data_IF_247806818783
#
_entry.id   IF_247806818783
#
_cell.length_a   1.000
_cell.length_b   1.000
_cell.length_c   1.000
_cell.angle_alpha   90.00
_cell.angle_beta   90.00
_cell.angle_gamma   90.00
#
_symmetry.space_group_name_H-M   'P 1'
#
loop_
_entity.id
_entity.type
_entity.pdbx_description
1 polymer ?
#
# COMPACT_ATOMS: atom_id res chain seq x y z
N UNK A 1 10.25 -38.13 -0.99
CA UNK A 1 10.14 -37.45 0.23
C UNK A 1 8.56 -36.28 0.13
N UNK A 2 8.13 -36.68 1.26
CA UNK A 2 6.65 -36.38 0.69
C UNK A 2 6.65 -34.86 1.08
N UNK A 3 6.30 -33.70 0.17
CA UNK A 3 5.88 -32.25 1.05
C UNK A 3 4.30 -31.86 1.15
N UNK A 4 4.28 -31.70 2.60
CA UNK A 4 3.13 -31.11 2.62
C UNK A 4 2.62 -29.76 2.34
N UNK A 5 1.75 -29.58 1.31
CA UNK A 5 1.12 -28.16 0.72
C UNK A 5 0.44 -27.94 1.91
N UNK A 6 0.35 -26.50 2.61
CA UNK A 6 -0.42 -25.84 3.30
C UNK A 6 -1.40 -24.73 2.19
N UNK A 7 -2.27 -24.69 2.64
CA UNK A 7 -3.61 -24.24 2.46
C UNK A 7 -3.44 -23.22 2.53
N UNK A 8 -3.85 -21.80 2.30
CA UNK A 8 -3.91 -20.61 2.88
C UNK A 8 -5.37 -20.35 2.49
N UNK A 9 -6.18 -19.97 4.21
CA UNK A 9 -7.77 -19.60 4.62
C UNK A 9 -7.62 -18.28 4.49
N UNK A 10 -8.32 -17.82 3.98
CA UNK A 10 -9.13 -16.53 3.80
C UNK A 10 -10.22 -16.60 4.93
N UNK A 11 -9.95 -15.62 5.76
CA UNK A 11 -11.07 -15.33 6.97
C UNK A 11 -11.74 -13.69 6.37
N UNK A 12 -12.67 -14.20 5.88
CA UNK A 12 -14.09 -13.26 5.08
C UNK A 12 -14.65 -13.10 6.91
N UNK A 13 -14.64 -11.91 7.70
CA UNK A 13 -15.71 -11.42 8.41
C UNK A 13 -16.57 -10.93 8.09
N UNK A 14 -17.68 -12.25 8.18
CA UNK A 14 -19.27 -11.42 8.05
C UNK A 14 -19.70 -11.12 9.14
N UNK A 15 -20.23 -10.05 9.65
CA UNK A 15 -21.03 -9.62 10.70
C UNK A 15 -22.33 -9.85 10.39
N UNK A 16 -23.19 -11.10 11.13
CA UNK A 16 -24.10 -11.45 11.59
C UNK A 16 -24.61 -10.29 12.67
N UNK A 17 -25.90 -9.44 12.35
CA UNK A 17 -27.08 -8.68 13.43
C UNK A 17 -27.51 -9.91 13.64
N UNK A 18 -27.79 -9.85 15.40
CA UNK A 18 -29.07 -10.66 16.05
C UNK A 18 -29.43 -9.86 16.90
N UNK A 19 -30.81 -9.46 16.63
CA UNK A 19 -31.82 -9.00 17.71
C UNK A 19 -32.16 -9.92 18.14
N UNK A 20 -32.09 -10.15 19.94
CA UNK A 20 -33.14 -10.25 20.70
C UNK A 20 -33.34 -9.57 21.64
N UNK A 21 -34.95 -9.35 21.74
CA UNK A 21 -35.72 -8.83 22.64
C UNK A 21 -36.27 -9.58 23.81
N UNK A 22 -35.98 -9.37 25.14
CA UNK A 22 -37.25 -10.02 25.96
C UNK A 22 -37.02 -10.47 26.86
N UNK A 23 -37.05 -10.03 28.07
CA UNK A 23 -37.57 -10.65 29.53
C UNK A 23 -37.00 -10.35 30.88
N UNK A 24 -37.69 -9.55 31.59
CA UNK A 24 -37.93 -8.79 32.84
C UNK A 24 -37.35 -9.78 34.20
N UNK A 25 -36.30 -10.05 35.24
CA UNK A 25 -36.70 -10.06 36.33
C UNK A 25 -35.96 -8.93 37.03
N UNK A 26 -36.62 -8.77 38.21
CA UNK A 26 -35.68 -7.59 39.30
C UNK A 26 -34.98 -8.62 40.67
N UNK A 27 -33.53 -7.95 40.88
CA UNK A 27 -33.51 -8.00 42.26
C UNK A 27 -32.63 -7.91 42.37
N UNK A 28 -31.35 -6.88 42.85
CA UNK A 28 -30.49 -6.95 43.44
C UNK A 28 -29.79 -5.52 43.07
N UNK A 29 -30.22 -3.90 44.18
CA UNK A 29 -29.32 -2.95 44.45
C UNK A 29 -28.54 -2.91 45.59
N UNK A 30 -27.39 -2.55 45.35
CA UNK A 30 -26.40 -2.32 46.39
C UNK A 30 -25.29 -2.44 46.12
N UNK A 31 -24.68 -3.22 44.73
CA UNK A 31 -23.28 -3.05 43.97
C UNK A 31 -23.39 -1.57 42.79
N UNK A 32 -24.08 -1.38 42.81
CA UNK A 32 -24.23 -0.47 41.00
C UNK A 32 -23.67 0.86 41.20
N UNK A 33 -23.43 1.20 42.50
CA UNK A 33 -23.30 2.88 42.48
C UNK A 33 -21.58 2.86 41.91
N UNK A 34 -20.71 2.15 42.71
CA UNK A 34 -19.09 2.33 42.27
C UNK A 34 -18.72 2.03 41.20
N UNK A 35 -19.53 0.86 40.28
CA UNK A 35 -19.30 0.79 39.21
C UNK A 35 -19.80 1.92 38.12
N UNK A 36 -20.88 2.26 38.35
CA UNK A 36 -21.55 3.66 37.33
C UNK A 36 -20.64 4.95 37.55
N UNK A 37 -19.57 4.87 38.65
CA UNK A 37 -18.60 6.39 38.49
C UNK A 37 -17.27 5.68 37.76
N UNK A 38 -17.04 4.68 37.74
CA UNK A 38 -15.84 4.07 36.91
C UNK A 38 -16.38 4.59 35.51
N UNK A 39 -17.24 3.87 35.08
CA UNK A 39 -17.74 3.52 33.61
C UNK A 39 -17.99 5.04 33.05
N UNK A 40 -18.55 5.93 33.87
CA UNK A 40 -18.50 7.16 33.51
C UNK A 40 -17.27 8.44 33.33
N UNK A 41 -16.43 7.66 34.30
CA UNK A 41 -15.08 8.44 33.96
C UNK A 41 -14.35 8.10 33.13
N UNK A 42 -14.44 6.53 32.24
CA UNK A 42 -13.64 6.06 31.79
C UNK A 42 -14.43 6.52 29.93
N UNK A 43 -15.80 6.46 30.07
CA UNK A 43 -16.43 7.55 29.15
C UNK A 43 -16.27 8.59 28.37
N UNK A 44 -15.92 9.50 29.53
CA UNK A 44 -15.72 10.83 29.46
C UNK A 44 -13.99 11.15 28.86
N UNK A 45 -13.46 10.31 29.25
CA UNK A 45 -12.17 10.32 28.72
C UNK A 45 -11.80 9.48 27.09
N UNK A 46 -12.54 8.35 26.58
CA UNK A 46 -12.98 8.08 25.58
C UNK A 46 -13.12 9.24 24.91
N UNK A 47 -14.29 10.11 24.82
CA UNK A 47 -14.59 11.37 23.87
C UNK A 47 -13.38 12.16 23.60
N UNK A 48 -12.67 12.54 24.34
CA UNK A 48 -11.75 13.53 24.23
C UNK A 48 -10.58 12.78 23.13
N UNK A 49 -10.09 11.82 23.67
CA UNK A 49 -8.93 11.20 22.76
C UNK A 49 -9.37 10.63 21.64
N UNK A 50 -10.35 10.08 21.31
CA UNK A 50 -10.78 9.58 19.94
C UNK A 50 -10.99 10.46 19.05
N UNK A 51 -10.99 11.71 19.41
CA UNK A 51 -11.57 12.90 18.72
C UNK A 51 -9.53 13.63 18.50
N UNK A 52 -8.99 13.50 19.26
CA UNK A 52 -7.61 13.49 19.01
C UNK A 52 -6.67 12.91 17.74
N UNK A 53 -7.04 11.36 17.94
CA UNK A 53 -6.34 10.76 17.19
C UNK A 53 -6.92 10.54 15.47
N UNK A 54 -7.08 11.51 14.38
CA UNK A 54 -7.12 11.78 13.62
C UNK A 54 -6.33 11.53 12.37
N UNK A 55 -6.11 10.45 12.05
CA UNK A 55 -5.53 9.72 10.61
C UNK A 55 -5.98 10.18 9.47
N UNK A 56 -7.21 11.34 9.68
CA UNK A 56 -8.18 11.29 8.56
C UNK A 56 -7.27 12.48 7.73
N UNK A 57 -6.85 12.17 6.17
CA UNK A 57 -6.42 12.65 5.40
C UNK A 57 -7.08 14.11 4.81
N UNK A 58 -6.46 15.17 4.31
CA UNK A 58 -6.89 16.63 3.98
C UNK A 58 -7.87 16.35 2.93
N UNK A 59 -9.04 16.81 3.18
CA UNK A 59 -9.99 16.53 1.76
C UNK A 59 -9.21 16.82 0.62
N UNK A 60 -8.38 18.15 0.42
CA UNK A 60 -8.03 18.64 -0.62
C UNK A 60 -7.05 17.50 -1.25
N UNK A 61 -6.64 16.05 -0.54
CA UNK A 61 -5.32 15.16 -0.86
C UNK A 61 -6.18 14.86 -2.34
N UNK A 62 -7.80 14.83 -1.72
CA UNK A 62 -8.34 13.54 -3.15
C UNK A 62 -9.36 14.58 -4.19
N UNK A 63 -9.14 15.97 -3.96
CA UNK A 63 -9.78 17.18 -4.61
C UNK A 63 -10.29 16.36 -6.24
N UNK A 64 -8.68 15.78 -6.46
CA UNK A 64 -8.99 15.56 -8.03
C UNK A 64 -9.23 13.88 -8.25
N UNK A 65 -9.64 13.28 -7.30
CA UNK A 65 -10.36 11.87 -7.34
C UNK A 65 -11.68 11.92 -8.04
N UNK A 66 -11.57 11.40 -8.83
CA UNK A 66 -13.20 11.29 -9.97
C UNK A 66 -13.19 10.00 -9.88
N UNK A 67 -14.39 9.11 -9.41
CA UNK A 67 -14.52 7.50 -9.16
C UNK A 67 -14.48 6.56 -10.40
N UNK A 68 -15.26 7.98 -11.56
CA UNK A 68 -15.48 7.18 -12.85
C UNK A 68 -14.65 7.77 -13.92
N UNK A 69 -13.69 8.43 -13.25
CA UNK A 69 -12.74 9.14 -14.52
C UNK A 69 -11.67 7.70 -15.13
N UNK A 70 -11.04 7.95 -16.40
CA UNK A 70 -10.23 6.98 -16.52
C UNK A 70 -9.02 8.27 -17.10
N UNK A 71 -7.85 7.77 -16.64
CA UNK A 71 -6.86 8.80 -17.07
C UNK A 71 -6.21 7.68 -18.43
N UNK A 72 -5.82 8.57 -18.90
CA UNK A 72 -5.34 7.38 -20.15
C UNK A 72 -3.68 8.19 -20.35
N UNK A 73 -2.96 6.88 -20.20
CA UNK A 73 -0.78 7.17 -20.29
C UNK A 73 -0.49 6.41 -21.60
N UNK A 74 0.54 7.10 -22.44
CA UNK A 74 1.06 6.61 -23.69
C UNK A 74 2.83 6.43 -22.51
N UNK A 75 2.89 5.19 -22.98
CA UNK A 75 4.16 4.75 -22.64
C UNK A 75 4.73 4.37 -23.60
N UNK A 76 6.06 5.17 -24.13
CA UNK A 76 6.99 4.52 -25.10
C UNK A 76 8.20 4.14 -24.42
N UNK A 77 8.78 2.66 -24.37
CA UNK A 77 9.45 1.82 -23.80
C UNK A 77 10.68 2.08 -25.14
N UNK A 78 12.15 2.12 -24.79
CA UNK A 78 13.63 2.18 -25.22
C UNK A 78 14.36 1.45 -24.59
N UNK A 79 15.11 0.93 -25.05
CA UNK A 79 16.84 -0.17 -24.62
C UNK A 79 17.44 1.60 -23.95
N UNK A 80 17.92 1.97 -22.72
CA UNK A 80 18.26 3.03 -22.00
C UNK A 80 19.93 2.07 -21.50
N UNK A 81 20.38 2.26 -20.65
CA UNK A 81 22.09 1.66 -20.50
C UNK A 81 21.95 0.86 -19.34
N UNK A 82 23.06 0.30 -19.72
CA UNK A 82 23.13 -0.97 -18.62
C UNK A 82 23.78 -0.38 -17.05
N UNK A 83 23.97 0.95 -16.96
CA UNK A 83 24.39 1.69 -15.59
C UNK A 83 22.97 1.70 -14.71
N UNK A 84 21.91 2.15 -15.31
CA UNK A 84 20.74 2.32 -14.91
C UNK A 84 19.63 0.67 -14.62
N UNK A 85 20.63 -0.27 -15.17
CA UNK A 85 19.64 -2.02 -15.72
C UNK A 85 18.29 -1.90 -16.55
N UNK A 86 18.45 -0.58 -17.64
CA UNK A 86 17.39 -0.04 -18.39
C UNK A 86 17.66 -0.51 -20.00
N UNK A 87 18.95 -1.21 -20.46
CA UNK A 87 19.41 -2.05 -21.71
C UNK A 87 18.90 -3.19 -21.81
N UNK A 88 17.73 -3.37 -21.26
CA UNK A 88 16.77 -4.60 -21.28
C UNK A 88 15.92 -4.37 -22.20
N UNK A 89 15.11 -5.66 -22.97
CA UNK A 89 13.82 -5.67 -23.77
C UNK A 89 13.02 -5.20 -22.91
N UNK A 90 11.48 -4.83 -23.79
CA UNK A 90 10.13 -4.79 -23.17
C UNK A 90 9.46 -6.42 -23.37
N UNK A 91 9.92 -7.21 -24.00
CA UNK A 91 9.97 -8.83 -23.93
C UNK A 91 10.74 -9.06 -22.84
N UNK A 92 11.92 -8.66 -22.87
CA UNK A 92 12.99 -9.54 -21.55
C UNK A 92 11.99 -9.30 -20.05
N UNK A 93 11.32 -8.00 -19.75
CA UNK A 93 10.85 -7.55 -18.71
C UNK A 93 9.71 -8.19 -18.49
N UNK A 94 8.94 -8.46 -19.16
CA UNK A 94 7.83 -9.55 -19.39
C UNK A 94 7.67 -10.59 -19.15
N UNK A 95 8.70 -11.19 -19.65
CA UNK A 95 8.99 -12.72 -19.81
C UNK A 95 9.60 -13.60 -18.05
N UNK A 96 10.24 -12.79 -17.45
CA UNK A 96 10.72 -13.29 -16.55
C UNK A 96 9.59 -12.65 -14.77
N UNK A 97 8.93 -13.93 -14.37
CA UNK A 97 8.29 -13.17 -12.87
C UNK A 97 9.72 -12.71 -11.68
N UNK A 98 9.29 -12.39 -10.41
CA UNK A 98 10.14 -12.25 -9.42
C UNK A 98 11.11 -13.42 -9.16
N UNK A 99 10.30 -14.23 -8.26
CA UNK A 99 11.08 -15.85 -8.39
C UNK A 99 12.41 -16.16 -9.45
N UNK A 100 12.19 -16.43 -10.67
CA UNK A 100 12.86 -15.60 -11.75
C UNK A 100 14.04 -15.11 -11.90
N UNK A 101 14.13 -14.03 -11.07
CA UNK A 101 14.97 -12.66 -10.57
C UNK A 101 16.00 -13.71 -9.79
N UNK A 102 15.41 -13.81 -8.73
CA UNK A 102 15.65 -14.68 -7.50
C UNK A 102 16.60 -15.49 -7.68
N UNK A 103 16.04 -16.37 -8.63
CA UNK A 103 16.96 -17.80 -8.83
C UNK A 103 18.07 -17.22 -9.81
N UNK A 104 17.92 -16.57 -10.62
CA UNK A 104 18.98 -15.65 -11.36
C UNK A 104 20.39 -14.82 -10.56
N UNK A 105 19.68 -14.49 -9.53
CA UNK A 105 20.51 -13.60 -8.56
C UNK A 105 20.74 -12.46 -9.11
N UNK A 106 19.90 -11.69 -9.69
CA UNK A 106 19.75 -10.76 -10.33
C UNK A 106 18.94 -9.56 -9.84
N UNK A 107 18.99 -8.52 -10.04
CA UNK A 107 17.75 -7.13 -9.67
C UNK A 107 16.73 -7.17 -11.09
N UNK A 108 15.49 -6.53 -10.73
CA UNK A 108 14.73 -6.78 -11.49
C UNK A 108 15.04 -5.86 -12.99
N UNK A 109 15.22 -6.36 -14.27
CA UNK A 109 15.34 -5.71 -15.49
C UNK A 109 14.17 -4.18 -15.29
N UNK A 110 14.77 -3.25 -15.88
CA UNK A 110 14.24 -2.40 -16.56
C UNK A 110 14.14 -1.81 -17.80
N UNK A 111 13.74 -0.95 -18.30
CA UNK A 111 13.60 -0.58 -19.42
C UNK A 111 13.39 1.42 -18.89
N UNK A 112 13.98 1.81 -20.18
CA UNK A 112 14.21 3.50 -20.20
C UNK A 112 12.31 3.65 -20.99
N UNK A 113 11.86 4.44 -20.35
CA UNK A 113 10.49 4.84 -20.32
C UNK A 113 9.94 6.77 -20.82
N UNK A 114 9.43 6.94 -21.72
CA UNK A 114 8.63 8.22 -21.70
C UNK A 114 7.20 8.01 -21.41
N UNK A 115 6.82 8.29 -20.53
CA UNK A 115 5.47 8.90 -19.94
C UNK A 115 5.32 9.56 -20.15
N UNK A 116 3.96 9.63 -21.20
CA UNK A 116 3.10 10.88 -21.41
C UNK A 116 1.67 10.79 -20.83
N UNK A 117 1.20 11.58 -20.07
CA UNK A 117 -0.36 11.44 -19.91
C UNK A 117 -1.43 12.53 -20.71
N UNK A 118 -2.35 11.91 -21.20
CA UNK A 118 -3.34 12.41 -21.72
C UNK A 118 -4.75 12.51 -22.02
N UNK A 119 -5.59 11.94 -22.89
CA UNK A 119 -7.05 11.90 -23.29
C UNK A 119 -6.53 11.09 -24.20
N UNK A 120 -7.77 10.33 -24.88
CA UNK A 120 -7.84 9.66 -26.04
C UNK A 120 -7.31 9.88 -27.36
N UNK A 121 -7.26 11.39 -27.29
CA UNK A 121 -6.71 11.50 -28.65
C UNK A 121 -5.46 11.62 -28.94
N UNK A 122 -4.60 11.37 -27.30
CA UNK A 122 -3.02 11.72 -27.14
C UNK A 122 -2.52 12.12 -26.10
N UNK A 123 -1.82 12.58 -25.68
CA UNK A 123 -1.03 13.53 -24.76
C UNK A 123 -1.25 14.85 -24.66
N UNK A 124 -1.62 15.25 -23.06
CA UNK A 124 -2.17 16.62 -23.41
C UNK A 124 -1.26 17.80 -22.92
N UNK A 125 -1.58 18.84 -23.31
CA UNK A 125 -1.00 19.74 -22.92
C UNK A 125 -0.66 20.17 -21.07
N UNK A 126 0.37 20.69 -20.31
CA UNK A 126 0.49 20.61 -18.75
C UNK A 126 0.51 19.24 -18.50
N UNK A 127 0.49 18.48 -19.00
CA UNK A 127 0.15 17.14 -17.92
C UNK A 127 2.31 16.82 -18.33
N UNK A 128 2.08 15.22 -17.54
CA UNK A 128 3.67 14.67 -17.80
C UNK A 128 3.92 14.44 -18.67
N UNK A 129 5.13 14.74 -19.57
CA UNK A 129 5.47 14.33 -20.65
C UNK A 129 5.39 14.81 -21.99
N UNK A 130 4.62 15.65 -21.53
CA UNK A 130 3.93 16.79 -23.52
C UNK A 130 4.66 16.82 -23.99
N UNK A 131 5.10 17.33 -25.31
CA UNK A 131 6.28 17.65 -26.13
C UNK A 131 7.19 16.71 -25.70
N UNK A 132 7.83 16.08 -24.74
CA UNK A 132 8.95 15.42 -24.76
C UNK A 132 9.35 14.72 -25.62
N UNK A 133 10.30 14.01 -26.54
CA UNK A 133 10.82 13.00 -27.21
C UNK A 133 11.40 12.35 -26.38
N UNK A 134 12.49 12.23 -25.14
CA UNK A 134 13.42 11.62 -24.69
C UNK A 134 12.66 10.96 -23.05
N UNK A 135 13.03 9.50 -23.00
CA UNK A 135 12.75 9.32 -22.02
C UNK A 135 13.06 9.71 -20.49
N UNK A 136 11.49 9.69 -19.65
CA UNK A 136 11.70 10.38 -18.49
C UNK A 136 11.24 9.89 -17.44
N UNK A 137 11.51 8.47 -17.62
CA UNK A 137 10.90 7.95 -16.09
C UNK A 137 11.78 6.31 -16.68
N UNK A 138 11.72 5.44 -15.81
CA UNK A 138 12.31 3.68 -15.87
C UNK A 138 11.15 2.91 -15.72
N UNK A 139 11.03 2.02 -16.17
CA UNK A 139 9.90 1.00 -16.03
C UNK A 139 10.06 -0.68 -15.89
N UNK A 140 9.36 -1.07 -14.79
CA UNK A 140 9.64 -2.55 -14.35
C UNK A 140 8.13 -3.37 -14.14
N UNK A 141 8.37 -4.95 -14.15
CA UNK A 141 7.26 -5.08 -13.63
C UNK A 141 7.01 -5.24 -12.31
N UNK A 142 6.08 -5.19 -11.73
CA UNK A 142 5.49 -5.34 -10.20
C UNK A 142 5.00 -6.27 -9.82
N UNK A 143 4.74 -6.62 -7.95
CA UNK A 143 4.83 -7.23 -7.83
C UNK A 143 5.14 -8.45 -6.88
N UNK A 144 4.90 -9.27 -6.36
CA UNK A 144 5.46 -10.94 -5.95
C UNK A 144 4.80 -11.71 -6.57
N UNK A 145 3.76 -12.28 -6.37
CA UNK A 145 3.03 -13.91 -6.82
C UNK A 145 2.61 -12.95 -7.74
N UNK A 146 1.87 -11.86 -8.50
CA UNK A 146 1.37 -11.49 -9.39
C UNK A 146 2.37 -11.04 -10.94
N UNK A 147 3.81 -11.24 -10.42
CA UNK A 147 4.94 -10.93 -11.26
C UNK A 147 5.00 -12.46 -13.06
N UNK A 148 3.92 -13.25 -11.95
CA UNK A 148 3.98 -14.77 -13.16
C UNK A 148 2.69 -14.69 -14.16
N UNK A 149 2.11 -13.48 -13.61
CA UNK A 149 0.58 -13.26 -14.55
C UNK A 149 1.06 -13.01 -15.94
N UNK A 150 0.13 -13.47 -16.95
CA UNK A 150 0.60 -13.25 -18.63
C UNK A 150 0.25 -11.84 -17.94
N UNK A 151 -0.96 -11.25 -17.68
CA UNK A 151 -1.08 -9.34 -17.96
C UNK A 151 -0.09 -9.16 -16.38
N UNK A 152 0.79 -8.73 -16.69
CA UNK A 152 1.74 -7.52 -16.05
C UNK A 152 1.21 -6.51 -15.16
N UNK A 153 1.85 -6.39 -14.31
CA UNK A 153 1.83 -5.10 -13.11
C UNK A 153 2.78 -4.04 -13.46
N UNK A 154 3.14 -2.73 -13.53
CA UNK A 154 4.16 -2.23 -13.85
C UNK A 154 4.14 -1.27 -12.53
N UNK A 155 5.63 -0.71 -12.17
CA UNK A 155 5.67 0.09 -11.70
C UNK A 155 6.65 1.47 -12.54
N UNK A 156 6.31 2.56 -13.20
CA UNK A 156 7.01 3.43 -13.44
C UNK A 156 7.13 4.26 -12.89
N UNK A 157 8.57 5.09 -12.67
CA UNK A 157 9.26 5.98 -11.90
C UNK A 157 9.99 6.97 -12.70
N UNK A 158 9.11 8.11 -12.25
CA UNK A 158 9.45 9.55 -13.22
C UNK A 158 11.26 9.84 -12.73
N UNK A 159 12.26 10.62 -13.34
CA UNK A 159 13.59 10.74 -13.32
C UNK A 159 13.29 11.82 -12.32
N UNK A 160 14.29 12.23 -11.19
CA UNK A 160 14.16 13.19 -10.27
C UNK A 160 13.89 14.96 -10.77
N UNK A 161 14.21 15.15 -12.22
CA UNK A 161 14.00 16.61 -12.54
C UNK A 161 12.71 16.67 -13.94
N UNK A 162 11.79 15.44 -14.09
CA UNK A 162 11.23 15.69 -15.12
C UNK A 162 9.83 15.72 -14.57
N UNK A 163 9.62 15.78 -13.35
CA UNK A 163 8.70 16.34 -12.77
C UNK A 163 7.30 15.60 -11.98
N UNK A 164 6.19 15.36 -11.83
CA UNK A 164 5.46 14.79 -10.73
C UNK A 164 4.25 14.58 -11.66
N UNK A 165 3.50 13.25 -11.42
CA UNK A 165 2.05 13.16 -11.87
C UNK A 165 1.44 13.40 -10.22
N UNK A 166 0.84 14.29 -10.17
CA UNK A 166 -0.06 13.94 -9.23
C UNK A 166 0.42 14.70 -7.77
N UNK A 167 1.70 15.34 -8.26
CA UNK A 167 2.50 14.88 -6.84
C UNK A 167 3.11 13.64 -6.44
N UNK A 168 3.65 12.92 -7.36
CA UNK A 168 4.19 11.00 -7.31
C UNK A 168 4.82 11.11 -8.69
N UNK A 169 5.68 10.54 -7.86
CA UNK A 169 6.94 9.88 -8.71
C UNK A 169 7.25 8.76 -9.65
N UNK A 170 6.58 7.85 -8.23
CA UNK A 170 6.63 6.34 -8.41
C UNK A 170 4.63 6.37 -9.23
N UNK A 171 4.56 5.93 -10.15
CA UNK A 171 3.23 5.31 -10.74
C UNK A 171 3.14 3.70 -10.92
N UNK A 172 2.36 3.40 -9.94
CA UNK A 172 2.14 1.30 -9.94
C UNK A 172 1.01 1.50 -10.49
N UNK A 173 0.86 0.76 -11.82
CA UNK A 173 -0.13 0.01 -12.28
C UNK A 173 -0.65 -1.61 -11.69
N UNK A 174 -1.76 -1.27 -11.79
CA UNK A 174 -2.23 -2.88 -11.47
C UNK A 174 -3.01 -3.54 -11.71
N UNK A 175 -2.92 -4.77 -12.88
CA UNK A 175 -3.84 -4.86 -14.19
C UNK A 175 -5.04 -6.25 -13.31
N UNK A 176 -4.78 -6.66 -12.44
CA UNK A 176 -5.70 -7.35 -11.81
C UNK A 176 -6.58 -8.63 -12.77
N UNK A 177 -5.64 -9.30 -13.05
CA UNK A 177 -5.36 -10.21 -14.27
C UNK A 177 -7.13 -11.43 -13.83
N UNK A 178 -6.62 -11.90 -12.56
CA UNK A 178 -7.37 -12.61 -11.54
C UNK A 178 -9.15 -12.23 -11.63
N UNK A 179 -9.58 -10.89 -11.53
CA UNK A 179 -10.56 -10.07 -11.60
C UNK A 179 -11.10 -9.68 -12.78
N UNK A 180 -12.45 -9.93 -12.87
CA UNK A 180 -12.92 -9.90 -14.13
C UNK A 180 -13.70 -8.89 -14.42
N UNK A 181 -14.09 -7.88 -13.51
CA UNK A 181 -14.52 -6.87 -13.11
C UNK A 181 -13.50 -5.19 -13.29
N UNK A 182 -12.69 -5.78 -12.79
CA UNK A 182 -11.04 -4.96 -12.04
C UNK A 182 -10.75 -3.64 -11.45
N UNK A 183 -12.05 -3.79 -10.99
CA UNK A 183 -13.00 -2.68 -10.10
C UNK A 183 -12.49 -2.75 -8.48
N UNK A 184 -12.59 -3.91 -8.20
CA UNK A 184 -12.95 -4.46 -6.50
C UNK A 184 -11.66 -3.26 -5.95
N UNK A 185 -10.41 -3.51 -6.59
CA UNK A 185 -9.30 -3.04 -5.68
C UNK A 185 -9.12 -1.89 -5.18
N UNK A 186 -9.48 -1.10 -6.44
CA UNK A 186 -9.88 0.56 -6.38
C UNK A 186 -11.00 0.84 -5.46
N UNK A 187 -11.85 0.15 -6.03
CA UNK A 187 -13.07 0.43 -4.55
C UNK A 187 -12.44 0.10 -3.40
N UNK A 188 -12.01 -1.35 -2.55
CA UNK A 188 -11.70 -1.21 -1.36
C UNK A 188 -10.65 0.04 -1.03
N UNK A 189 -9.64 0.67 -1.55
CA UNK A 189 -9.38 1.66 -1.69
C UNK A 189 -10.13 3.15 -1.14
N UNK A 190 -11.19 3.34 -2.14
CA UNK A 190 -12.06 4.34 -2.12
C UNK A 190 -13.02 4.27 -0.73
N UNK A 191 -12.87 2.92 -0.49
CA UNK A 191 -14.21 2.49 0.88
C UNK A 191 -13.46 3.20 2.36
N UNK A 192 -11.82 2.69 2.23
CA UNK A 192 -11.07 3.02 3.69
C UNK A 192 -10.79 4.55 3.37
N UNK A 193 -11.13 5.42 2.10
CA UNK A 193 -10.56 7.02 2.49
C UNK A 193 -11.97 7.83 3.22
N UNK A 194 -12.97 6.70 3.51
CA UNK A 194 -14.20 6.99 4.22
C UNK A 194 -14.02 6.67 5.87
N UNK A 195 -12.71 5.88 6.23
CA UNK A 195 -12.28 5.38 7.47
C UNK A 195 -11.78 6.65 8.24
N UNK A 196 -12.39 7.54 9.30
CA UNK A 196 -11.55 8.55 9.88
C UNK A 196 -9.86 8.04 10.53
N UNK A 197 -9.78 6.86 10.66
CA UNK A 197 -8.69 6.29 11.29
C UNK A 197 -7.69 5.83 10.58
N UNK A 198 -7.95 5.78 9.38
CA UNK A 198 -7.45 4.74 8.61
C UNK A 198 -6.80 5.81 7.16
N UNK A 199 -5.47 5.74 7.11
CA UNK A 199 -4.84 6.66 5.58
C UNK A 199 -5.18 5.48 4.59
N UNK A 200 -6.08 6.76 3.75
CA UNK A 200 -6.59 6.11 2.24
C UNK A 200 -5.30 6.07 1.23
N UNK A 201 -5.00 4.99 0.41
CA UNK A 201 -3.99 5.51 -0.54
C UNK A 201 -4.81 5.75 -1.90
N UNK A 202 -4.15 7.26 -2.75
CA UNK A 202 -4.97 7.60 -3.54
C UNK A 202 -4.73 6.40 -5.15
N UNK A 203 -5.92 6.37 -5.34
CA UNK A 203 -6.15 5.65 -6.71
C UNK A 203 -6.97 5.67 -7.57
N UNK A 204 -6.23 6.09 -9.25
CA UNK A 204 -6.90 6.04 -10.62
C UNK A 204 -7.26 5.38 -11.35
N UNK A 205 -8.44 5.09 -12.41
CA UNK A 205 -8.46 4.32 -13.43
C UNK A 205 -7.05 4.81 -14.96
N UNK A 206 -6.73 4.15 -15.10
CA UNK A 206 -5.95 4.04 -16.27
C UNK A 206 -5.98 3.26 -17.32
N UNK A 207 -5.94 3.83 -18.81
CA UNK A 207 -6.29 3.08 -19.87
C UNK A 207 -4.45 3.45 -20.29
N UNK A 208 -4.14 2.21 -20.45
CA UNK A 208 -2.41 2.47 -20.73
C UNK A 208 -2.40 1.69 -22.17
N UNK A 209 -1.90 2.98 -23.25
CA UNK A 209 -1.10 2.57 -24.32
C UNK A 209 0.38 2.80 -23.99
N UNK A 210 0.99 1.48 -25.03
CA UNK A 210 2.71 1.38 -24.96
C UNK A 210 2.84 1.10 -26.28
N UNK A 211 3.76 1.60 -26.69
CA UNK A 211 4.75 1.63 -27.92
C UNK A 211 6.30 1.34 -27.46
N UNK A 212 6.51 -0.07 -28.09
CA UNK A 212 7.63 -0.87 -28.16
C UNK A 212 8.80 -0.33 -29.18
N UNK A 213 9.93 0.36 -28.41
CA UNK A 213 11.35 0.53 -29.22
C UNK A 213 12.29 -0.31 -28.79
N UNK A 214 12.10 -1.43 -28.01
CA UNK A 214 13.20 -1.91 -27.59
C UNK A 214 14.44 -2.60 -28.74
N UNK A 215 13.15 -3.50 -29.94
CA UNK A 215 14.40 -4.54 -30.42
C UNK A 215 13.17 -3.93 -31.52
N UNK A 216 13.57 -2.47 -32.04
CA UNK A 216 13.49 -1.59 -32.93
C UNK A 216 12.21 -0.39 -32.85
N UNK A 217 11.74 0.07 -34.36
CA UNK A 217 11.05 1.29 -33.58
C UNK A 217 9.24 0.77 -34.12
N UNK A 218 8.57 0.93 -33.03
CA UNK A 218 6.92 0.64 -33.28
C UNK A 218 6.20 2.23 -33.98
N UNK A 219 5.36 1.83 -35.24
CA UNK A 219 5.06 3.13 -35.04
C UNK A 219 3.72 3.25 -34.59
N UNK A 220 3.27 2.10 -33.94
CA UNK A 220 2.01 2.46 -33.21
C UNK A 220 1.72 1.85 -31.81
N UNK A 221 1.16 2.65 -30.97
CA UNK A 221 0.77 2.14 -29.42
C UNK A 221 -0.26 1.20 -29.37
N UNK A 222 -0.18 -0.13 -28.42
CA UNK A 222 -1.06 -0.94 -28.78
C UNK A 222 -1.75 -0.67 -27.35
N UNK A 223 -2.75 -1.11 -27.38
CA UNK A 223 -4.03 -1.91 -26.21
C UNK A 223 -3.43 -2.26 -25.26
N UNK A 224 -3.44 -1.82 -23.93
CA UNK A 224 -3.07 -2.96 -22.81
C UNK A 224 -4.23 -2.54 -22.04
N UNK A 225 -5.32 -1.60 -22.05
CA UNK A 225 -6.07 -1.33 -21.71
C UNK A 225 -6.20 -1.00 -20.16
N UNK A 226 -7.52 -1.65 -19.28
CA UNK A 226 -7.93 -0.91 -18.09
C UNK A 226 -6.44 -1.30 -16.96
N UNK A 227 -5.87 -0.66 -16.50
CA UNK A 227 -5.48 -0.35 -15.12
C UNK A 227 -6.18 0.16 -13.73
N UNK A 228 -5.62 -0.30 -12.53
CA UNK A 228 -5.60 0.79 -11.42
C UNK A 228 -4.08 1.00 -10.83
N UNK A 229 -4.03 2.60 -11.43
CA UNK A 229 -3.10 2.73 -10.36
C UNK A 229 -3.36 3.28 -9.05
N UNK A 230 -2.20 2.61 -8.02
CA UNK A 230 -2.34 3.06 -6.99
C UNK A 230 -1.13 3.58 -6.40
N UNK A 231 -1.31 4.74 -5.76
CA UNK A 231 -0.35 5.79 -4.47
C UNK A 231 0.70 4.71 -4.32
N UNK A 232 2.41 4.76 -4.45
CA UNK A 232 3.40 4.27 -3.84
C UNK A 232 3.56 5.14 -2.29
N UNK A 233 3.29 3.82 -1.13
CA UNK A 233 3.56 3.74 0.43
C UNK A 233 4.70 3.95 0.44
N UNK A 234 5.47 5.28 0.49
CA UNK A 234 6.80 5.59 0.56
C UNK A 234 6.93 6.77 1.14
N UNK A 235 8.17 7.28 1.40
CA UNK A 235 8.35 8.75 2.24
C UNK A 235 8.03 10.14 1.66
N UNK A 236 7.65 10.12 0.58
CA UNK A 236 6.56 10.94 0.09
C UNK A 236 5.09 11.04 0.55
N UNK A 237 4.67 9.69 -0.05
CA UNK A 237 3.07 9.19 0.37
C UNK A 237 2.92 9.75 1.91
N UNK A 238 3.42 9.58 2.52
CA UNK A 238 3.57 9.71 4.12
C UNK A 238 3.57 11.43 4.34
N UNK A 239 4.42 11.44 3.96
CA UNK A 239 4.18 13.32 3.67
C UNK A 239 2.85 13.72 3.40
N UNK A 240 2.90 13.63 2.43
CA UNK A 240 1.80 13.94 1.42
C UNK A 240 0.41 14.21 2.68
N UNK A 241 0.04 12.34 2.99
CA UNK A 241 -0.78 12.30 3.92
C UNK A 241 -0.97 13.06 5.16
N UNK A 242 0.40 13.80 5.43
CA UNK A 242 0.50 14.69 7.20
C UNK A 242 1.37 13.89 8.33
N UNK A 243 1.42 12.97 7.63
CA UNK A 243 2.69 11.64 8.41
C UNK A 243 4.16 12.00 8.46
N UNK A 244 4.67 11.60 9.62
CA UNK A 244 5.98 11.99 9.97
C UNK A 244 6.53 10.76 9.04
N UNK A 245 7.59 11.32 7.76
CA UNK A 245 8.23 10.65 7.03
C UNK A 245 9.49 10.10 7.03
N UNK A 246 9.97 10.11 8.68
CA UNK A 246 10.97 9.77 9.37
C UNK A 246 10.33 8.65 10.41
N UNK A 247 9.21 8.80 10.41
CA UNK A 247 8.67 8.10 11.06
C UNK A 247 8.81 6.16 10.84
N UNK A 248 8.87 5.26 11.86
CA UNK A 248 8.28 3.37 10.89
C UNK A 248 7.28 3.25 10.43
N UNK A 249 8.14 2.47 9.39
CA UNK A 249 7.12 2.19 7.96
C UNK A 249 7.68 0.85 7.86
N UNK A 250 6.85 0.17 8.05
CA UNK A 250 6.93 -1.26 7.51
C UNK A 250 5.92 -1.83 6.73
N UNK A 251 6.54 -2.92 5.35
CA UNK A 251 5.85 -3.73 4.67
C UNK A 251 5.65 -5.11 5.72
N UNK A 252 4.19 -5.53 5.60
CA UNK A 252 4.03 -6.68 5.98
C UNK A 252 3.90 -7.93 5.15
N UNK A 253 5.00 -8.99 5.23
CA UNK A 253 5.64 -10.60 4.42
C UNK A 253 4.57 -11.39 4.95
N UNK A 254 5.28 -11.64 6.21
CA UNK A 254 5.00 -12.85 6.65
C UNK A 254 4.46 -13.05 8.91
N UNK A 255 2.97 -12.37 8.24
CA UNK A 255 3.25 -12.09 10.34
C UNK A 255 2.19 -12.05 10.43
N UNK A 256 1.65 -12.52 11.71
CA UNK A 256 0.25 -12.38 12.00
C UNK A 256 -0.39 -11.27 13.25
N UNK A 257 1.28 -10.45 13.47
CA UNK A 257 0.79 -9.55 14.42
C UNK A 257 0.94 -9.99 15.94
N UNK A 258 1.23 -11.06 16.19
CA UNK A 258 1.79 -11.97 17.84
C UNK A 258 2.93 -11.27 17.87
N UNK A 259 3.29 -11.17 19.67
CA UNK A 259 4.15 -10.65 20.01
C UNK A 259 5.39 -11.65 19.91
N UNK A 260 6.16 -11.74 18.72
CA UNK A 260 7.47 -12.71 18.45
C UNK A 260 8.21 -12.31 19.02
N UNK A 261 8.73 -12.15 20.52
CA UNK A 261 10.06 -11.74 21.48
C UNK A 261 11.29 -12.18 21.04
N UNK A 262 11.50 -13.21 20.17
CA UNK A 262 12.79 -14.06 20.20
C UNK A 262 13.36 -13.13 18.92
N UNK A 263 11.94 -12.59 17.73
CA UNK A 263 12.16 -11.94 16.51
C UNK A 263 12.20 -10.20 16.63
N UNK A 264 11.01 -9.82 17.09
CA UNK A 264 10.65 -8.50 17.04
C UNK A 264 11.32 -8.14 18.41
N UNK A 265 12.61 -7.52 18.34
CA UNK A 265 13.08 -7.05 19.20
C UNK A 265 13.83 -5.77 18.71
N UNK A 266 13.82 -4.26 19.34
CA UNK A 266 14.42 -3.10 19.37
C UNK A 266 15.74 -3.68 18.78
N UNK A 267 16.48 -2.68 17.75
CA UNK A 267 17.98 -2.41 17.29
C UNK A 267 18.81 -2.61 18.28
N UNK A 268 18.67 -2.05 19.47
CA UNK A 268 19.51 -1.86 20.41
C UNK A 268 19.83 -3.42 21.56
N UNK A 269 19.16 -4.55 21.08
CA UNK A 269 18.59 -5.56 22.12
C UNK A 269 19.78 -6.55 21.09
N UNK A 270 21.15 -6.60 22.24
CA UNK A 270 22.04 -7.66 21.93
C UNK A 270 21.54 -9.11 20.89
N UNK A 271 20.19 -9.52 21.32
CA UNK A 271 19.69 -10.53 20.00
C UNK A 271 19.01 -10.41 19.38
N UNK A 272 19.34 -8.67 18.64
CA UNK A 272 18.44 -8.77 17.20
C UNK A 272 19.37 -8.88 16.21
N UNK A 273 18.52 -9.42 14.98
CA UNK A 273 18.62 -10.03 14.12
C UNK A 273 17.84 -9.37 12.93
N UNK A 274 18.31 -8.12 11.81
CA UNK A 274 17.52 -7.70 11.16
C UNK A 274 17.49 -8.80 10.15
N UNK A 275 17.79 -9.47 10.03
CA UNK A 275 17.79 -11.06 8.54
C UNK A 275 16.17 -11.38 9.19
N UNK A 276 16.19 -12.19 10.38
CA UNK A 276 15.09 -12.26 10.89
C UNK A 276 13.87 -11.63 11.05
N UNK A 277 14.00 -10.28 11.59
CA UNK A 277 12.98 -9.39 11.13
C UNK A 277 12.19 -9.34 10.14
N UNK A 278 13.23 -9.06 9.34
CA UNK A 278 12.80 -8.65 7.76
C UNK A 278 12.07 -10.00 6.97
N UNK A 279 12.18 -10.66 7.57
CA UNK A 279 10.94 -11.95 7.14
C UNK A 279 10.02 -12.19 7.63
N UNK A 280 9.38 -11.32 8.59
CA UNK A 280 8.19 -10.61 9.17
C UNK A 280 7.49 -9.75 8.92
N UNK A 281 8.84 -8.74 8.90
CA UNK A 281 8.17 -6.92 8.61
C UNK A 281 9.54 -6.43 7.72
N UNK A 282 8.97 -6.13 6.21
CA UNK A 282 10.22 -5.10 5.63
C UNK A 282 10.73 -3.69 5.95
N UNK A 283 11.57 -3.70 6.25
CA UNK A 283 11.58 -2.21 7.39
C UNK A 283 11.65 -1.24 5.30
N UNK A 284 10.83 -0.44 6.12
CA UNK A 284 10.49 1.08 4.75
C UNK A 284 10.89 2.14 5.40
N UNK A 285 10.81 2.45 6.32
CA UNK A 285 11.33 3.77 7.49
C UNK A 285 12.16 3.59 8.16
N UNK A 286 12.22 4.52 9.10
CA UNK A 286 13.18 4.55 10.41
C UNK A 286 12.86 3.31 11.34
N UNK A 287 13.60 2.60 11.99
CA UNK A 287 13.15 1.79 13.21
C UNK A 287 14.18 1.42 13.71
N UNK A 288 13.88 1.88 15.36
CA UNK A 288 13.98 1.44 16.67
C UNK A 288 13.27 0.32 17.01
N UNK A 289 12.11 0.19 16.47
CA UNK A 289 11.23 -0.46 16.43
C UNK A 289 10.03 -0.47 17.58
N UNK A 290 11.03 0.12 18.68
CA UNK A 290 9.98 0.62 19.97
C UNK A 290 8.20 1.00 19.91
N UNK A 291 7.62 1.69 19.14
CA UNK A 291 6.72 1.95 18.64
C UNK A 291 5.74 0.79 18.17
N UNK A 292 6.52 -0.11 17.18
CA UNK A 292 5.57 -1.13 16.90
C UNK A 292 5.58 -2.47 17.48
N UNK A 293 6.92 -2.75 18.78
CA UNK A 293 6.50 -3.24 19.60
C UNK A 293 5.70 -3.19 20.86
N UNK A 294 5.50 -1.48 21.04
CA UNK A 294 4.41 -1.26 22.32
C UNK A 294 2.93 -1.51 21.48
N UNK A 295 2.52 -1.40 20.56
CA UNK A 295 1.83 -1.63 19.53
C UNK A 295 1.34 -3.14 19.54
N UNK A 296 1.98 -3.76 19.66
CA UNK A 296 1.90 -5.66 19.66
C UNK A 296 1.66 -6.06 21.24
N UNK A 297 2.76 -5.38 21.93
CA UNK A 297 1.72 -5.94 23.48
C UNK A 297 0.92 -5.41 23.51
N UNK A 298 0.23 -4.12 22.90
CA UNK A 298 -0.94 -3.66 23.42
C UNK A 298 -2.22 -4.70 22.68
N UNK A 299 -2.02 -4.95 21.82
CA UNK A 299 -2.97 -5.86 21.10
C UNK A 299 -3.01 -7.19 21.31
N UNK A 300 -1.76 -7.48 21.70
CA UNK A 300 -1.94 -8.74 22.66
C UNK A 300 -2.15 -8.82 23.68
N UNK A 301 -2.28 -8.18 24.66
CA UNK A 301 -2.52 -8.21 26.01
C UNK A 301 -4.32 -8.19 26.47
N UNK A 302 -4.93 -9.46 26.35
CA UNK A 302 -6.29 -9.64 26.29
C UNK A 302 -6.99 -9.22 27.74
N UNK A 303 -5.98 -8.75 28.77
CA UNK A 303 -6.48 -8.04 29.57
C UNK A 303 -7.05 -6.83 29.18
N UNK A 304 -6.60 -6.28 28.19
CA UNK A 304 -6.80 -4.66 28.20
C UNK A 304 -8.42 -5.02 27.61
N UNK A 305 -9.12 -3.98 27.83
CA UNK A 305 -10.73 -3.78 27.25
C UNK A 305 -10.23 -3.57 25.77
N UNK A 306 -11.08 -4.26 24.62
CA UNK A 306 -10.98 -3.86 23.71
C UNK A 306 -10.79 -2.35 22.62
N UNK A 307 -12.11 -1.95 23.44
CA UNK A 307 -12.33 -0.43 22.96
C UNK A 307 -10.97 0.41 24.13
N UNK A 308 -10.42 0.21 24.81
CA UNK A 308 -8.95 0.87 24.88
C UNK A 308 -7.97 0.17 24.07
N UNK A 309 -7.45 -0.77 23.36
CA UNK A 309 -6.39 -1.12 23.30
C UNK A 309 -6.10 0.05 21.96
N UNK A 310 -6.74 0.67 21.40
CA UNK A 310 -6.40 1.87 20.50
C UNK A 310 -5.11 2.96 21.54
N UNK A 311 -6.26 3.40 22.53
CA UNK A 311 -5.50 4.25 23.33
C UNK A 311 -3.81 3.93 23.54
N UNK A 312 -3.84 2.81 23.74
CA UNK A 312 -2.47 1.99 24.76
C UNK A 312 -1.57 1.63 23.62
N UNK A 313 -2.26 1.53 22.29
CA UNK A 313 -1.31 1.27 20.71
C UNK A 313 -0.85 2.91 20.65
N UNK A 314 -1.78 3.95 20.80
CA UNK A 314 -1.48 5.20 20.36
C UNK A 314 -0.61 6.13 21.78
N UNK A 315 -0.72 5.76 22.81
CA UNK A 315 0.24 6.25 24.00
C UNK A 315 1.71 6.27 23.68
N UNK A 316 1.73 4.97 23.41
CA UNK A 316 3.52 5.01 22.67
C UNK A 316 3.99 5.12 21.58
N UNK A 317 2.98 6.19 20.83
CA UNK A 317 3.34 6.89 19.65
C UNK A 317 3.39 8.34 19.46
N UNK A 318 3.04 9.24 20.73
CA UNK A 318 3.09 10.50 20.91
C UNK A 318 3.65 11.02 21.33
N UNK A 319 5.14 10.25 21.31
CA UNK A 319 6.49 11.30 22.12
C UNK A 319 7.66 11.38 21.25
#
# INVERSE_FOLDING_TARGET
MKRNRLISAVCVLSLALSLCAGGCSEKKEEAASDIKTETQKVKKAEKEDINSVHLRDKDTLYADDDETSVVTMYLTVSRGNASENTDHSWSEINSYSVEDYENMGVDRYQVAGLLQVGDENGPTSGNVGYAEEVPNATVQIRGQTSSSNAQKNYKIELKKNKGTWRGQRVINLNKHQGEGMRFRNKMAYDLIKGIPQMMGLRTQFVHLYVKDNTDGSSDAFQDYGLYTQVEQLNKTALKTHGLDSKGQLYKVNSFEFYREEDVIKTTDDPGYNQEAFEERLEIKGDSDHTKLIHMLDAVNDYSIPINQVLEYSYAGCSK
#
